data_IF_039799770083
#
_entry.id   IF_039799770083
#
_cell.length_a   1.000
_cell.length_b   1.000
_cell.length_c   1.000
_cell.angle_alpha   90.00
_cell.angle_beta   90.00
_cell.angle_gamma   90.00
#
_symmetry.space_group_name_H-M   'P 1'
#
loop_
_entity.id
_entity.type
_entity.pdbx_description
1 polymer ?
#
# COMPACT_ATOMS: atom_id res chain seq x y z
N UNK A 1 -0.95 15.38 -6.19
CA UNK A 1 -0.44 15.49 -4.89
C UNK A 1 -1.80 16.44 -3.96
N UNK A 2 -2.47 16.47 -4.05
CA UNK A 2 -3.96 17.00 -3.67
C UNK A 2 -4.78 16.36 -3.12
N UNK A 3 -5.08 15.23 -4.56
CA UNK A 3 -5.86 14.21 -4.72
C UNK A 3 -5.60 13.10 -4.20
N UNK A 4 -4.75 12.99 -3.71
CA UNK A 4 -3.70 11.82 -3.37
C UNK A 4 -3.90 11.94 -1.93
N UNK A 5 -3.27 13.05 -1.03
CA UNK A 5 -3.52 13.79 0.40
C UNK A 5 -5.10 13.45 0.85
N UNK A 6 -5.95 13.94 0.08
CA UNK A 6 -7.36 13.89 0.27
C UNK A 6 -8.06 12.29 0.34
N UNK A 7 -7.56 12.12 -0.29
CA UNK A 7 -7.96 10.41 -0.95
C UNK A 7 -7.29 9.46 0.77
N UNK A 8 -6.52 10.22 1.17
CA UNK A 8 -5.79 9.18 2.16
C UNK A 8 -6.72 9.70 3.16
N UNK A 9 -6.27 10.90 3.54
CA UNK A 9 -7.56 11.60 4.86
C UNK A 9 -8.76 10.93 4.99
N UNK A 10 -9.65 11.43 4.06
CA UNK A 10 -11.20 10.74 4.06
C UNK A 10 -11.23 9.27 4.30
N UNK A 11 -10.49 8.59 3.65
CA UNK A 11 -10.31 6.86 3.84
C UNK A 11 -9.77 6.81 5.33
N UNK A 12 -8.95 7.37 6.27
CA UNK A 12 -8.27 7.13 7.51
C UNK A 12 -10.16 7.61 7.77
N UNK A 13 -10.59 8.83 7.85
CA UNK A 13 -10.97 9.34 8.51
C UNK A 13 -12.22 8.56 8.81
N UNK A 14 -12.95 7.79 7.69
CA UNK A 14 -13.71 6.72 8.03
C UNK A 14 -13.74 5.41 8.23
N UNK A 15 -12.50 4.87 8.26
CA UNK A 15 -11.27 3.67 8.78
C UNK A 15 -11.40 3.84 10.99
N UNK A 16 -11.01 5.05 10.61
CA UNK A 16 -11.35 5.62 11.96
C UNK A 16 -12.94 5.56 12.86
N UNK A 17 -13.56 5.95 12.22
CA UNK A 17 -14.90 6.10 12.63
C UNK A 17 -15.43 4.64 12.94
N UNK A 18 -15.15 3.59 12.26
CA UNK A 18 -15.61 2.49 11.90
C UNK A 18 -14.85 1.50 12.88
N UNK A 19 -13.83 2.00 13.01
CA UNK A 19 -12.82 1.26 14.23
C UNK A 19 -13.72 1.95 15.66
N UNK A 20 -13.96 3.01 16.11
CA UNK A 20 -14.74 3.31 17.09
C UNK A 20 -15.51 3.12 17.27
N UNK A 21 -16.60 2.72 16.03
CA UNK A 21 -17.68 2.52 16.40
C UNK A 21 -18.18 0.96 16.16
N UNK A 22 -17.04 0.33 15.72
CA UNK A 22 -17.01 -1.42 15.98
C UNK A 22 -17.27 -2.50 17.74
N UNK A 23 -17.31 -1.53 18.46
CA UNK A 23 -17.30 -1.69 19.84
C UNK A 23 -19.00 -1.73 19.99
N UNK A 24 -20.16 -0.77 19.71
CA UNK A 24 -21.21 -0.72 19.20
C UNK A 24 -21.98 -1.18 17.86
N UNK A 25 -21.51 -1.66 17.38
CA UNK A 25 -22.01 -2.12 16.03
C UNK A 25 -21.29 -3.31 15.93
N UNK A 26 -21.43 -4.54 15.68
CA UNK A 26 -20.01 -5.51 15.07
C UNK A 26 -20.43 -5.31 13.36
N UNK A 27 -21.43 -4.69 12.64
CA UNK A 27 -21.80 -4.42 11.49
C UNK A 27 -20.53 -3.61 10.70
N UNK A 28 -19.94 -3.00 11.80
CA UNK A 28 -18.79 -1.74 11.18
C UNK A 28 -17.64 -2.35 11.16
N UNK A 29 -17.75 -3.40 11.43
CA UNK A 29 -16.33 -4.19 10.83
C UNK A 29 -16.31 -4.35 9.25
N UNK A 30 -17.70 -4.50 8.61
CA UNK A 30 -18.08 -4.63 7.19
C UNK A 30 -18.01 -3.49 6.68
N UNK A 31 -18.38 -2.56 7.50
CA UNK A 31 -17.80 -0.81 6.87
C UNK A 31 -16.26 -0.85 6.61
N UNK A 32 -15.77 -0.95 7.31
CA UNK A 32 -14.18 -0.42 7.51
C UNK A 32 -13.56 -1.73 6.41
N UNK A 33 -13.73 -2.70 6.35
CA UNK A 33 -13.20 -3.72 5.52
C UNK A 33 -13.99 -3.39 4.36
N UNK A 34 -15.04 -2.81 4.12
CA UNK A 34 -15.07 -1.67 2.61
C UNK A 34 -14.42 -1.30 2.67
N UNK A 35 -14.16 -0.02 3.21
CA UNK A 35 -13.31 1.49 2.92
C UNK A 35 -12.12 0.50 2.80
N UNK A 36 -11.24 -0.37 3.96
CA UNK A 36 -9.68 -0.65 3.22
C UNK A 36 -10.16 -1.20 1.75
N UNK A 37 -11.03 -2.08 1.22
CA UNK A 37 -11.18 -2.81 0.02
C UNK A 37 -11.29 -2.01 -0.54
N UNK A 38 -11.79 -0.85 -0.74
CA UNK A 38 -12.30 0.12 -1.57
C UNK A 38 -11.30 1.03 -2.22
N UNK A 39 -10.49 1.40 -1.21
CA UNK A 39 -9.19 2.47 -0.91
C UNK A 39 -8.41 1.73 -1.54
N UNK A 40 -7.68 0.21 -1.29
CA UNK A 40 -6.39 -0.76 -2.03
C UNK A 40 -6.94 -1.03 -3.69
N UNK A 41 -8.46 -1.03 -4.23
CA UNK A 41 -8.72 -0.91 -5.43
C UNK A 41 -8.27 -0.26 -6.07
N UNK A 42 -8.92 1.17 -5.25
CA UNK A 42 -8.79 2.72 -6.19
C UNK A 42 -7.42 3.07 -6.40
N UNK A 43 -6.65 2.92 -5.60
CA UNK A 43 -4.97 2.54 -5.75
C UNK A 43 -4.44 1.82 -6.47
N UNK A 44 -4.67 0.56 -6.44
CA UNK A 44 -4.24 -0.54 -7.15
C UNK A 44 -5.01 0.05 -8.92
N UNK A 45 -5.71 -0.01 -9.25
CA UNK A 45 -6.15 0.84 -10.97
C UNK A 45 -5.77 1.60 -11.11
N UNK A 46 -5.55 2.84 -10.23
CA UNK A 46 -4.84 4.19 -11.06
C UNK A 46 -3.33 3.64 -11.28
N UNK A 47 -2.82 3.33 -10.26
CA UNK A 47 -1.23 2.60 -10.39
C UNK A 47 -1.14 1.85 -11.69
N UNK A 48 -2.22 0.81 -12.09
CA UNK A 48 -2.19 0.14 -13.33
C UNK A 48 -2.51 1.16 -14.78
N UNK A 49 -3.30 1.78 -14.51
CA UNK A 49 -3.74 2.82 -15.47
C UNK A 49 -2.65 4.04 -15.65
N UNK A 50 -1.78 4.98 -15.10
CA UNK A 50 -0.33 5.15 -14.60
C UNK A 50 0.80 4.57 -15.51
N UNK A 51 0.71 3.35 -14.95
CA UNK A 51 1.92 2.02 -15.54
C UNK A 51 1.31 1.81 -17.41
N UNK A 52 -0.09 1.86 -17.67
CA UNK A 52 0.10 1.40 -19.06
C UNK A 52 -0.03 2.77 -19.83
N UNK A 53 -0.50 3.95 -19.09
CA UNK A 53 0.24 5.21 -19.98
C UNK A 53 0.83 5.60 -20.14
N UNK A 54 2.01 5.43 -19.08
CA UNK A 54 3.46 5.31 -18.95
C UNK A 54 4.49 4.59 -20.68
N UNK A 55 3.42 3.25 -20.71
CA UNK A 55 3.95 2.19 -21.59
C UNK A 55 3.61 2.89 -23.02
N UNK A 56 2.66 3.32 -23.20
CA UNK A 56 1.78 3.31 -24.36
C UNK A 56 2.01 5.08 -24.84
N UNK A 57 3.00 5.59 -24.19
CA UNK A 57 3.77 6.82 -24.45
C UNK A 57 4.92 6.30 -24.75
N UNK A 58 6.26 5.92 -24.70
CA UNK A 58 7.07 5.11 -24.52
C UNK A 58 8.02 5.30 -23.74
N UNK A 59 7.74 5.55 -22.63
CA UNK A 59 8.27 6.20 -21.34
C UNK A 59 8.89 5.15 -20.97
N UNK A 60 10.78 5.47 -20.45
CA UNK A 60 11.77 4.65 -20.25
C UNK A 60 11.39 3.89 -18.88
N UNK A 61 11.91 2.53 -18.85
CA UNK A 61 11.60 1.66 -17.58
C UNK A 61 11.36 2.55 -16.25
N UNK A 62 12.72 2.93 -15.99
CA UNK A 62 13.52 4.01 -14.58
C UNK A 62 11.53 4.69 -14.23
N UNK A 63 11.07 5.29 -15.12
CA UNK A 63 9.35 6.35 -15.41
C UNK A 63 8.34 5.26 -14.53
N UNK A 64 8.39 4.26 -15.20
CA UNK A 64 7.97 3.10 -14.56
C UNK A 64 7.59 2.53 -13.54
N UNK A 65 8.77 2.54 -13.15
CA UNK A 65 9.18 1.69 -11.87
C UNK A 65 9.31 3.08 -10.72
N UNK A 66 9.61 4.33 -11.35
CA UNK A 66 9.35 5.20 -10.47
C UNK A 66 8.14 5.84 -9.92
N UNK A 67 6.87 5.60 -10.93
CA UNK A 67 5.49 5.74 -10.82
C UNK A 67 4.95 5.15 -9.70
N UNK A 68 5.68 3.82 -10.06
CA UNK A 68 5.29 2.11 -9.38
C UNK A 68 5.32 2.47 -8.00
N UNK A 69 6.51 2.58 -7.46
CA UNK A 69 6.94 2.98 -6.01
C UNK A 69 6.48 4.01 -5.79
N UNK A 70 6.09 4.95 -6.16
CA UNK A 70 5.64 6.13 -5.43
C UNK A 70 3.90 5.44 -4.93
N UNK A 71 3.02 4.91 -6.00
CA UNK A 71 2.07 4.44 -5.33
C UNK A 71 2.45 3.54 -4.46
N UNK A 72 3.40 2.58 -3.93
CA UNK A 72 3.81 1.47 -3.16
C UNK A 72 3.77 2.36 -1.80
N UNK A 73 4.79 4.09 -2.05
CA UNK A 73 4.80 4.41 -0.69
C UNK A 73 3.64 5.31 -0.57
N UNK A 74 2.33 6.21 -0.93
CA UNK A 74 1.21 6.07 -0.45
C UNK A 74 0.65 5.39 -0.21
N UNK A 75 0.42 3.89 -0.52
CA UNK A 75 -0.10 2.89 0.38
C UNK A 75 0.63 2.38 1.70
N UNK A 76 2.26 2.14 1.76
CA UNK A 76 2.25 1.98 2.89
C UNK A 76 2.25 3.53 4.00
N UNK A 77 2.02 4.55 3.64
CA UNK A 77 1.88 6.13 4.36
C UNK A 77 0.36 5.72 4.67
N UNK A 78 -0.70 5.30 4.18
CA UNK A 78 -2.10 4.95 4.19
C UNK A 78 -2.23 4.04 5.16
N UNK A 79 -1.54 3.16 5.14
CA UNK A 79 -1.18 2.35 6.35
C UNK A 79 -0.65 2.56 7.77
N UNK A 80 0.21 3.15 7.17
CA UNK A 80 0.63 3.48 8.82
C UNK A 80 0.03 5.15 9.39
N UNK A 81 -1.03 5.80 8.48
CA UNK A 81 -1.96 6.94 9.52
C UNK A 81 -3.17 6.04 9.99
N UNK A 82 -3.56 4.91 8.94
CA UNK A 82 -4.61 4.03 9.66
C UNK A 82 -4.17 3.21 10.93
N UNK A 83 -3.32 2.68 11.29
CA UNK A 83 -2.35 2.37 12.38
C UNK A 83 -2.39 3.42 13.37
N UNK A 84 -1.57 4.33 13.23
CA UNK A 84 -1.36 5.09 14.51
C UNK A 84 -2.26 6.09 14.75
N UNK A 85 -3.49 6.08 14.25
CA UNK A 85 -4.55 6.96 14.40
C UNK A 85 -5.39 5.89 15.05
N UNK A 86 -5.47 4.65 14.54
CA UNK A 86 -6.67 3.63 15.34
C UNK A 86 -5.95 3.43 16.66
N UNK A 87 -4.72 2.89 16.60
CA UNK A 87 -4.10 2.57 17.85
C UNK A 87 -3.34 3.54 18.77
N UNK A 88 -3.08 4.35 18.07
CA UNK A 88 -1.74 5.12 18.92
C UNK A 88 -2.80 6.78 19.79
N UNK A 89 -3.88 6.66 19.27
CA UNK A 89 -4.90 7.35 19.64
C UNK A 89 -6.16 6.26 21.03
N UNK A 90 -5.81 5.44 20.97
CA UNK A 90 -6.46 4.44 21.99
C UNK A 90 -8.15 3.98 21.42
N UNK A 91 -8.12 4.34 20.19
CA UNK A 91 -9.92 3.95 19.65
C UNK A 91 -9.88 2.35 20.04
N UNK A 92 -8.57 1.84 19.54
CA UNK A 92 -8.38 -0.15 19.52
C UNK A 92 -7.43 -0.26 20.35
N UNK A 93 -7.55 -1.19 21.30
CA UNK A 93 -5.98 -1.56 22.04
C UNK A 93 -5.52 -2.65 21.87
N UNK A 94 -4.08 -2.49 21.11
CA UNK A 94 -2.99 -3.93 21.02
C UNK A 94 -2.10 -3.32 21.20
N UNK A 95 -1.56 -3.85 22.13
CA UNK A 95 -0.34 -3.73 22.49
C UNK A 95 1.04 -3.49 21.66
N UNK A 96 0.88 -4.04 20.87
CA UNK A 96 1.69 -4.78 19.72
C UNK A 96 1.94 -4.17 18.56
N UNK A 97 1.29 -2.57 18.28
CA UNK A 97 0.82 -2.48 17.17
C UNK A 97 2.54 -1.29 16.74
N UNK A 98 3.22 -0.95 17.82
CA UNK A 98 4.57 -0.41 17.27
C UNK A 98 5.27 -0.75 16.33
N UNK A 99 5.59 -1.92 16.70
CA UNK A 99 6.70 -2.38 15.53
C UNK A 99 6.02 -2.35 14.23
N UNK A 100 4.53 -2.52 14.12
CA UNK A 100 3.92 -2.51 12.44
C UNK A 100 4.27 -1.11 12.10
N UNK A 101 3.59 -0.08 13.09
CA UNK A 101 4.05 1.45 12.28
C UNK A 101 5.24 1.64 11.79
N UNK A 102 6.25 1.30 12.68
CA UNK A 102 7.23 1.77 12.30
C UNK A 102 7.62 0.84 11.02
N UNK A 103 7.57 -0.23 10.84
CA UNK A 103 7.65 -1.21 9.42
C UNK A 103 7.16 -0.60 8.00
N UNK A 104 5.70 0.12 8.30
CA UNK A 104 5.27 0.77 7.12
C UNK A 104 5.45 2.20 6.98
N UNK A 105 5.93 2.96 8.26
CA UNK A 105 6.49 3.93 8.24
C UNK A 105 7.69 4.29 7.47
N UNK A 106 8.58 3.53 7.58
CA UNK A 106 10.00 3.02 6.88
C UNK A 106 9.71 2.40 5.29
N UNK A 107 8.56 1.20 5.19
CA UNK A 107 8.60 1.35 3.83
C UNK A 107 8.03 2.31 2.79
N UNK A 108 6.95 3.31 3.41
CA UNK A 108 6.91 4.60 3.16
C UNK A 108 7.86 5.71 2.87
N UNK A 109 8.78 5.59 3.68
CA UNK A 109 10.31 6.54 3.68
C UNK A 109 10.51 6.12 2.24
N UNK A 110 11.22 4.92 2.22
CA UNK A 110 12.14 4.06 1.40
C UNK A 110 11.43 4.41 -0.44
N UNK A 111 10.44 4.28 0.00
CA UNK A 111 9.68 4.01 -1.62
C UNK A 111 9.31 5.48 -2.00
N UNK A 112 9.00 6.49 -1.13
CA UNK A 112 9.15 7.58 -1.47
C UNK A 112 10.59 8.30 -2.13
N UNK A 113 11.66 7.79 -1.21
CA UNK A 113 12.97 7.99 -1.40
C UNK A 113 12.98 7.58 -2.83
N UNK A 114 13.51 6.44 -3.46
CA UNK A 114 13.67 5.33 -4.29
C UNK A 114 12.95 6.07 -5.37
N UNK A 115 11.70 6.18 -5.53
CA UNK A 115 10.78 6.84 -6.47
C UNK A 115 11.20 8.62 -6.92
N UNK A 116 11.66 8.58 -5.70
CA UNK A 116 12.09 10.44 -6.06
C UNK A 116 13.56 10.42 -6.76
N UNK A 117 14.42 9.97 -6.12
CA UNK A 117 15.78 9.55 -6.85
C UNK A 117 15.35 8.80 -8.33
N UNK A 118 14.69 8.09 -8.61
CA UNK A 118 14.46 7.59 -9.91
C UNK A 118 13.78 8.58 -11.25
N UNK A 119 13.27 9.97 -10.64
CA UNK A 119 12.12 10.64 -11.18
C UNK A 119 13.38 11.80 -11.24
N UNK A 120 14.66 12.07 -10.02
CA UNK A 120 15.35 12.74 -10.72
C UNK A 120 16.62 12.53 -11.32
N UNK A 121 16.75 11.22 -11.78
CA UNK A 121 17.88 10.47 -12.43
C UNK A 121 17.27 10.86 -14.06
N UNK A 122 16.01 10.60 -14.02
CA UNK A 122 14.99 10.67 -15.99
C UNK A 122 15.01 12.16 -15.89
N UNK A 123 14.93 13.37 -14.93
CA UNK A 123 14.94 15.05 -15.33
C UNK A 123 16.41 15.31 -15.69
N UNK A 124 17.03 14.29 -15.41
CA UNK A 124 18.73 14.76 -15.39
C UNK A 124 19.40 14.31 -17.06
N UNK A 125 18.55 13.00 -17.95
CA UNK A 125 18.96 12.27 -18.65
C UNK A 125 20.13 11.42 -18.54
N UNK A 126 20.28 10.89 -17.13
CA UNK A 126 21.11 9.97 -16.48
C UNK A 126 19.77 8.78 -16.74
N UNK A 127 20.92 7.35 -16.64
CA UNK A 127 19.96 6.16 -16.61
C UNK A 127 21.09 5.46 -15.90
N UNK A 128 21.14 5.65 -14.64
CA UNK A 128 21.82 4.88 -13.60
C UNK A 128 20.81 3.34 -13.30
N UNK A 129 22.16 2.41 -14.37
CA UNK A 129 21.71 0.76 -14.22
C UNK A 129 21.45 0.51 -12.74
N UNK A 130 21.96 0.88 -11.89
CA UNK A 130 22.10 0.44 -10.25
C UNK A 130 20.84 0.89 -9.87
N UNK A 131 20.29 2.14 -10.13
CA UNK A 131 19.20 2.56 -9.81
C UNK A 131 17.94 2.40 -9.93
N UNK A 132 18.36 1.97 -11.73
CA UNK A 132 16.95 0.86 -12.06
C UNK A 132 16.92 -0.52 -11.83
N UNK A 133 18.02 -1.41 -11.43
CA UNK A 133 17.78 -2.27 -10.83
C UNK A 133 17.57 -2.27 -9.75
N UNK A 134 17.58 -1.32 -8.56
CA UNK A 134 16.90 -1.44 -7.05
C UNK A 134 15.71 -1.02 -7.40
N UNK A 135 15.03 -0.37 -8.39
CA UNK A 135 13.42 -0.15 -8.32
C UNK A 135 12.76 -1.03 -8.54
N UNK A 136 13.40 -2.28 -9.58
CA UNK A 136 12.92 -3.82 -10.00
C UNK A 136 13.18 -4.64 -9.09
N UNK A 137 14.30 -4.76 -8.52
CA UNK A 137 14.43 -5.51 -7.24
C UNK A 137 13.42 -5.31 -5.92
N UNK A 138 13.29 -4.03 -5.84
CA UNK A 138 12.11 -3.82 -4.40
C UNK A 138 10.93 -3.53 -4.89
N UNK A 139 10.36 -3.69 -6.17
CA UNK A 139 9.31 -3.96 -6.41
C UNK A 139 8.76 -5.72 -6.60
N UNK A 140 9.71 -6.56 -7.29
CA UNK A 140 9.71 -7.91 -7.09
C UNK A 140 9.77 -8.42 -5.49
N UNK A 141 11.02 -7.69 -4.55
CA UNK A 141 10.87 -8.35 -2.95
C UNK A 141 9.42 -8.07 -2.66
N UNK A 142 8.51 -6.97 -3.06
CA UNK A 142 7.60 -6.21 -2.54
C UNK A 142 6.21 -7.21 -2.97
N UNK A 143 6.36 -7.65 -3.95
CA UNK A 143 5.50 -8.89 -5.04
C UNK A 143 5.35 -9.73 -3.75
N UNK A 144 6.46 -10.73 -3.41
CA UNK A 144 6.82 -11.52 -2.67
C UNK A 144 6.16 -11.11 -1.37
N UNK A 145 7.38 -10.23 -0.56
CA UNK A 145 6.39 -9.72 0.69
C UNK A 145 4.63 -9.79 0.85
N UNK A 146 4.11 -9.27 -0.13
CA UNK A 146 2.34 -9.08 0.24
C UNK A 146 2.00 -10.14 -0.46
N UNK A 147 2.35 -10.99 -0.82
CA UNK A 147 1.77 -12.59 -1.80
C UNK A 147 1.90 -13.14 0.25
N UNK A 148 3.13 -13.40 0.69
CA UNK A 148 3.42 -14.05 1.56
C UNK A 148 2.38 -13.64 3.17
N UNK A 149 2.33 -11.93 2.98
CA UNK A 149 1.40 -11.41 3.94
C UNK A 149 -0.53 -12.00 3.94
N UNK A 150 -0.62 -11.57 2.54
CA UNK A 150 -2.07 -12.22 2.10
C UNK A 150 -2.12 -13.18 2.60
N UNK A 151 -1.26 -14.87 2.25
CA UNK A 151 -1.64 -15.74 2.71
C UNK A 151 -1.42 -16.06 4.31
N UNK A 152 -0.74 -15.20 5.37
CA UNK A 152 -0.39 -15.68 6.56
C UNK A 152 -1.82 -14.97 7.26
N UNK A 153 -2.17 -13.96 6.97
CA UNK A 153 -3.54 -13.08 7.20
C UNK A 153 -4.80 -13.60 6.89
N UNK A 154 -4.98 -14.70 5.91
CA UNK A 154 -5.78 -15.21 4.95
C UNK A 154 -6.01 -17.43 5.96
N UNK A 155 -4.68 -16.89 6.13
CA UNK A 155 -5.06 -18.52 7.47
C UNK A 155 -5.31 -18.25 9.03
N UNK A 156 -4.80 -17.16 9.15
CA UNK A 156 -5.25 -16.70 10.79
C UNK A 156 -6.29 -16.01 11.21
N UNK A 157 -7.21 -15.99 9.77
CA UNK A 157 -8.74 -15.65 9.74
C UNK A 157 -8.79 -13.88 10.74
N UNK A 158 -7.41 -13.51 10.56
CA UNK A 158 -7.22 -12.32 11.68
C UNK A 158 -8.30 -11.09 10.87
N UNK A 159 -8.52 -11.10 9.66
CA UNK A 159 -9.86 -10.03 9.13
C UNK A 159 -11.06 -9.97 9.23
N UNK A 160 -11.45 -10.94 9.77
CA UNK A 160 -12.80 -10.99 9.92
C UNK A 160 -13.43 -10.58 10.84
N UNK A 161 -14.74 -10.48 11.42
CA UNK A 161 -15.64 -10.63 12.27
C UNK A 161 -15.40 -11.50 13.65
N UNK A 162 -14.53 -12.78 13.41
CA UNK A 162 -14.24 -13.60 14.53
C UNK A 162 -12.93 -12.93 15.30
N UNK A 163 -12.26 -11.93 15.13
CA UNK A 163 -10.94 -10.91 15.67
C UNK A 163 -11.55 -10.24 16.14
N UNK A 164 -13.12 -9.81 15.89
CA UNK A 164 -12.75 -8.91 17.32
C UNK A 164 -12.66 -8.63 18.60
N UNK A 165 -13.02 -9.84 18.85
CA UNK A 165 -12.02 -10.09 20.39
C UNK A 165 -10.51 -10.23 20.54
N UNK A 166 -9.83 -9.93 19.70
CA UNK A 166 -8.63 -9.19 19.50
C UNK A 166 -7.95 -8.14 19.28
N UNK A 167 -8.82 -6.83 18.98
CA UNK A 167 -8.73 -5.78 18.96
C UNK A 167 -7.83 -5.01 17.55
N UNK A 168 -7.44 -6.23 17.28
CA UNK A 168 -6.25 -6.79 15.57
C UNK A 168 -6.73 -6.09 14.67
N UNK A 169 -7.82 -6.72 14.62
CA UNK A 169 -9.27 -6.92 13.39
C UNK A 169 -8.97 -5.83 12.32
N UNK A 170 -9.01 -4.37 12.75
CA UNK A 170 -8.75 -3.34 12.09
C UNK A 170 -7.47 -3.39 11.44
N UNK A 171 -6.57 -3.51 12.05
CA UNK A 171 -4.78 -3.56 11.36
C UNK A 171 -5.07 -4.66 10.34
N UNK A 172 -5.34 -5.79 10.18
CA UNK A 172 -5.62 -7.10 9.67
C UNK A 172 -6.49 -6.58 8.01
N UNK A 173 -7.50 -6.12 8.40
CA UNK A 173 -8.36 -5.89 7.00
C UNK A 173 -6.97 -4.53 6.77
N UNK A 174 -6.93 -3.45 6.88
CA UNK A 174 -5.92 -2.67 6.14
C UNK A 174 -4.69 -3.16 5.65
N UNK A 175 -3.82 -4.55 6.82
CA UNK A 175 -2.91 -4.99 5.99
C UNK A 175 -3.32 -6.10 5.01
N UNK A 176 -4.48 -6.84 5.27
CA UNK A 176 -4.48 -7.50 4.13
C UNK A 176 -5.06 -6.84 2.71
N UNK A 177 -5.59 -5.98 2.89
CA UNK A 177 -6.41 -4.67 1.43
C UNK A 177 -5.13 -4.16 1.30
N UNK A 178 -4.45 -2.86 1.82
CA UNK A 178 -3.15 -2.97 1.33
C UNK A 178 -2.06 -3.75 0.86
N UNK A 179 -2.02 -5.28 1.73
CA UNK A 179 -0.96 -6.25 0.56
C UNK A 179 -1.62 -6.56 -0.92
N UNK A 180 -2.81 -6.49 -1.04
CA UNK A 180 -3.29 -7.09 -2.00
C UNK A 180 -3.32 -5.77 -3.28
N UNK A 181 -3.82 -5.02 -2.62
CA UNK A 181 -3.04 -3.56 -3.76
C UNK A 181 -1.64 -3.64 -4.17
N UNK A 182 -0.96 -3.77 -2.96
CA UNK A 182 0.72 -3.66 -3.71
C UNK A 182 1.04 -5.02 -4.40
N UNK A 183 0.68 -6.26 -4.04
CA UNK A 183 0.86 -7.26 -4.93
C UNK A 183 0.31 -7.02 -6.01
N UNK A 184 -0.82 -6.12 -6.49
CA UNK A 184 -1.47 -6.24 -7.66
C UNK A 184 -0.28 -5.01 -8.53
N UNK A 185 0.00 -4.16 -7.73
CA UNK A 185 0.51 -3.06 -8.28
C UNK A 185 2.29 -3.84 -9.14
N UNK A 186 2.50 -4.66 -7.66
CA UNK A 186 4.05 -4.83 -8.37
C UNK A 186 3.78 -5.97 -9.72
N UNK A 187 3.35 -6.74 -9.14
CA UNK A 187 2.60 -7.57 -10.69
C UNK A 187 2.43 -7.42 -11.45
N UNK A 188 1.40 -6.17 -11.96
CA UNK A 188 1.44 -5.22 -13.16
C UNK A 188 2.45 -5.27 -13.54
N UNK A 189 3.64 -4.34 -12.95
CA UNK A 189 4.57 -3.84 -13.34
C UNK A 189 5.75 -4.62 -13.97
N UNK A 190 5.82 -5.66 -12.69
CA UNK A 190 6.72 -6.49 -13.36
C UNK A 190 6.65 -7.35 -14.75
N UNK A 191 5.58 -7.53 -14.58
CA UNK A 191 4.82 -8.23 -15.72
C UNK A 191 5.32 -7.41 -17.53
N UNK A 192 4.52 -5.96 -17.24
CA UNK A 192 4.96 -5.17 -17.66
C UNK A 192 6.21 -4.89 -18.46
N UNK A 193 7.37 -4.85 -17.48
CA UNK A 193 8.78 -4.42 -17.80
C UNK A 193 9.23 -5.61 -18.72
N UNK A 194 8.97 -6.91 -18.70
CA UNK A 194 9.15 -8.22 -18.78
C UNK A 194 8.63 -8.41 -20.48
N UNK A 195 7.72 -7.47 -20.53
CA UNK A 195 6.97 -7.49 -22.26
C UNK A 195 7.97 -6.38 -23.14
N UNK A 196 8.52 -6.17 -22.69
CA UNK A 196 9.28 -4.23 -23.17
C UNK A 196 10.42 -5.01 -23.88
N UNK A 197 10.90 -6.20 -23.48
CA UNK A 197 11.95 -6.94 -23.75
C UNK A 197 12.34 -7.42 -24.42
N UNK A 198 11.03 -8.10 -25.26
CA UNK A 198 10.83 -8.90 -26.91
C UNK A 198 10.56 -8.08 -27.86
#
# INVERSE_FOLDING_TARGET
>A
MVFWMLTIAFSVVFLVISAAAGSSDPQMVYVHMSVAALVSIVFALISVRDTRQLITEGAPRNAVYASTIRFMGLLWTWGALALVITYGTGILDWPNWMPFFVAFFVAAGLCMFISSTLRRDLDRGEADDRILQLGGYLTAVQLIGMVAAVVAISMSGGATIGAIKTDTWAANQVFLFGALALAAISAYTLKASIGDAR
#
